data_IF_269758321368
#
_entry.id   IF_269758321368
#
_cell.length_a   1.000
_cell.length_b   1.000
_cell.length_c   1.000
_cell.angle_alpha   90.00
_cell.angle_beta   90.00
_cell.angle_gamma   90.00
#
_symmetry.space_group_name_H-M   'P 1'
#
loop_
_entity.id
_entity.type
_entity.pdbx_description
1 polymer ?
#
# COMPACT_ATOMS: atom_id res chain seq x y z
N UNK A 1 -32.14 -5.00 -16.94
CA UNK A 1 -34.00 -5.93 -16.22
C UNK A 1 -35.20 -5.22 -15.68
N UNK A 2 -36.45 -5.62 -15.88
CA UNK A 2 -37.44 -4.71 -15.53
C UNK A 2 -38.25 -5.60 -14.36
N UNK A 3 -38.45 -5.12 -13.37
CA UNK A 3 -38.37 -5.18 -11.75
C UNK A 3 -39.67 -4.45 -11.29
N UNK A 4 -40.45 -5.89 -11.11
CA UNK A 4 -41.93 -4.71 -10.00
C UNK A 4 -43.13 -5.65 -10.41
N UNK A 5 -44.55 -5.41 -9.84
CA UNK A 5 -45.90 -5.70 -10.36
C UNK A 5 -46.54 -4.61 -10.41
N UNK A 6 -46.54 -4.16 -12.03
CA UNK A 6 -47.74 -3.65 -12.70
C UNK A 6 -47.81 -3.51 -14.28
N UNK A 7 -48.21 -2.83 -15.00
CA UNK A 7 -48.02 -2.90 -16.30
C UNK A 7 -46.65 -2.48 -17.17
N UNK A 8 -46.22 -2.97 -18.42
CA UNK A 8 -45.14 -2.78 -18.48
C UNK A 8 -44.50 -1.20 -18.48
N UNK A 9 -45.48 -0.24 -18.43
CA UNK A 9 -44.82 1.13 -18.54
C UNK A 9 -44.85 1.12 -16.66
N UNK A 10 -44.96 0.44 -16.04
CA UNK A 10 -44.70 0.89 -14.32
C UNK A 10 -43.45 0.11 -13.62
N UNK A 11 -43.13 -0.70 -14.37
CA UNK A 11 -42.05 -1.52 -14.28
C UNK A 11 -40.44 -0.90 -14.20
N UNK A 12 -39.98 -0.24 -12.77
CA UNK A 12 -38.84 -0.29 -12.52
C UNK A 12 -37.80 -0.89 -13.55
N UNK A 13 -36.87 -0.39 -14.50
CA UNK A 13 -35.64 -0.49 -15.06
C UNK A 13 -34.47 -0.54 -14.45
N UNK A 14 -33.62 -1.68 -14.04
CA UNK A 14 -32.59 -1.90 -13.40
C UNK A 14 -31.62 -2.07 -14.57
N UNK A 15 -30.32 -2.06 -14.23
CA UNK A 15 -29.05 -2.11 -14.93
C UNK A 15 -28.13 -2.87 -14.06
N UNK A 16 -27.44 -4.23 -14.64
CA UNK A 16 -26.55 -5.41 -13.62
C UNK A 16 -25.20 -4.79 -14.44
N UNK A 17 -23.78 -4.71 -13.73
CA UNK A 17 -22.89 -4.61 -14.50
C UNK A 17 -21.73 -5.07 -13.61
N UNK A 18 -20.79 -6.16 -14.18
CA UNK A 18 -19.75 -6.91 -13.71
C UNK A 18 -18.34 -6.64 -14.18
N UNK A 19 -16.96 -6.38 -13.10
CA UNK A 19 -16.09 -5.53 -13.77
C UNK A 19 -15.25 -6.74 -12.81
N UNK A 20 -13.90 -6.48 -13.40
CA UNK A 20 -12.85 -6.41 -13.12
C UNK A 20 -12.23 -5.52 -12.82
N UNK A 21 -11.47 -4.88 -11.66
CA UNK A 21 -10.45 -3.25 -11.64
C UNK A 21 -8.86 -3.97 -11.37
N UNK A 22 -8.10 -3.89 -11.84
CA UNK A 22 -6.50 -4.04 -11.35
C UNK A 22 -5.73 -2.63 -11.59
N UNK A 23 -5.71 -2.76 -9.84
CA UNK A 23 -4.55 -1.56 -9.71
C UNK A 23 -3.27 -1.79 -9.88
N UNK A 24 -2.34 -0.81 -9.84
CA UNK A 24 -1.03 -1.56 -9.90
C UNK A 24 -0.78 -2.32 -11.38
N UNK A 25 -1.12 -2.43 -12.11
CA UNK A 25 -1.23 -3.51 -12.98
C UNK A 25 -0.07 -3.95 -13.59
N UNK A 26 1.19 -3.41 -13.66
CA UNK A 26 2.64 -3.66 -13.47
C UNK A 26 3.26 -3.83 -12.21
N UNK A 27 2.60 -3.92 -11.14
CA UNK A 27 3.63 -4.19 -9.93
C UNK A 27 4.63 -3.33 -9.19
N UNK A 28 4.47 -2.03 -10.04
CA UNK A 28 5.43 -0.80 -9.99
C UNK A 28 5.90 -0.77 -8.51
N UNK A 29 7.04 -0.80 -7.76
CA UNK A 29 7.10 -0.46 -7.17
C UNK A 29 7.18 1.32 -6.70
N UNK A 30 6.44 1.77 -6.54
CA UNK A 30 6.02 3.54 -6.94
C UNK A 30 6.40 3.96 -5.17
N UNK A 31 7.36 5.09 -5.61
CA UNK A 31 7.47 5.94 -4.61
C UNK A 31 6.59 6.86 -3.88
N UNK A 32 5.90 7.04 -2.89
CA UNK A 32 4.88 7.87 -2.90
C UNK A 32 5.23 8.94 -1.68
N UNK A 33 6.58 8.76 -0.87
CA UNK A 33 6.64 9.43 0.45
C UNK A 33 8.69 9.09 0.01
N UNK A 34 9.34 9.58 0.84
CA UNK A 34 10.68 9.89 0.98
C UNK A 34 10.77 9.98 2.63
N UNK A 35 12.31 9.40 3.35
CA UNK A 35 12.33 10.14 4.51
C UNK A 35 13.02 11.57 4.57
N UNK A 36 13.05 12.27 5.60
CA UNK A 36 13.59 13.81 5.16
C UNK A 36 15.12 13.77 5.54
N UNK A 37 15.83 13.26 6.42
CA UNK A 37 16.94 13.26 6.52
C UNK A 37 17.70 12.51 5.41
N UNK A 38 17.40 11.77 4.40
CA UNK A 38 18.18 10.99 3.41
C UNK A 38 17.63 11.30 2.08
N UNK A 39 16.27 11.64 2.03
CA UNK A 39 15.64 11.91 0.44
C UNK A 39 15.40 10.58 0.05
N UNK A 40 16.07 9.26 0.66
CA UNK A 40 15.67 7.95 0.21
C UNK A 40 14.08 7.57 1.34
N UNK A 41 13.29 6.47 -0.11
CA UNK A 41 12.28 5.86 0.52
C UNK A 41 12.64 4.83 1.58
N UNK A 42 14.17 4.38 1.58
CA UNK A 42 14.12 2.91 2.12
C UNK A 42 15.30 3.15 3.25
N UNK A 43 15.69 4.04 3.59
CA UNK A 43 16.86 5.06 4.53
C UNK A 43 16.34 5.72 5.13
N UNK A 44 16.34 5.67 6.11
CA UNK A 44 16.01 7.03 7.40
C UNK A 44 17.04 7.71 7.90
N UNK A 45 18.30 7.13 7.81
CA UNK A 45 19.77 8.12 7.88
C UNK A 45 20.33 7.33 9.49
N UNK A 46 19.40 6.72 10.20
CA UNK A 46 19.71 6.56 11.85
C UNK A 46 20.93 5.45 11.76
N UNK A 47 21.38 4.87 11.32
CA UNK A 47 22.58 4.02 11.23
C UNK A 47 23.70 4.70 11.06
N UNK A 48 24.01 5.50 10.11
CA UNK A 48 24.90 6.15 9.57
C UNK A 48 25.33 7.65 10.19
N UNK A 49 23.89 7.83 11.19
CA UNK A 49 24.51 9.32 11.89
C UNK A 49 25.10 9.39 12.55
N UNK A 50 26.15 10.49 12.87
CA UNK A 50 27.51 10.06 13.78
C UNK A 50 26.65 10.63 15.27
N UNK A 51 25.50 10.98 15.69
CA UNK A 51 25.42 10.52 16.38
C UNK A 51 24.67 9.75 17.18
N UNK A 52 24.28 8.69 16.78
CA UNK A 52 24.20 7.69 17.31
C UNK A 52 25.15 6.22 17.13
N UNK A 53 26.18 7.09 16.37
CA UNK A 53 26.92 5.50 16.67
C UNK A 53 27.29 5.13 17.59
N UNK A 54 27.86 6.45 18.83
CA UNK A 54 27.98 5.50 19.97
C UNK A 54 26.67 4.63 20.95
N UNK A 55 25.94 4.53 20.71
CA UNK A 55 24.39 4.42 20.92
C UNK A 55 24.49 2.98 20.32
N UNK A 56 24.49 2.55 18.95
CA UNK A 56 24.79 1.76 18.09
C UNK A 56 26.08 0.70 18.66
N UNK A 57 26.97 1.51 18.64
CA UNK A 57 28.24 0.51 19.40
C UNK A 57 28.63 -0.21 20.61
N UNK A 58 27.38 0.84 21.46
CA UNK A 58 27.72 0.48 23.01
C UNK A 58 26.17 -0.93 23.53
N UNK A 59 25.62 -1.30 22.03
CA UNK A 59 24.98 -2.71 22.38
C UNK A 59 25.40 -3.84 22.65
N UNK A 60 24.48 -4.92 23.36
CA UNK A 60 25.20 -6.05 23.31
C UNK A 60 25.86 -6.49 22.48
N UNK A 61 24.89 -6.86 20.98
CA UNK A 61 26.18 -6.82 19.63
C UNK A 61 25.69 -6.47 18.61
N UNK A 62 26.56 -5.48 18.59
CA UNK A 62 26.20 -4.29 17.06
C UNK A 62 25.62 -4.70 15.89
N UNK A 63 26.22 -6.16 15.40
CA UNK A 63 25.71 -6.49 14.54
C UNK A 63 24.24 -6.52 14.19
N UNK A 64 23.96 -7.77 15.10
CA UNK A 64 22.63 -7.68 15.28
C UNK A 64 21.63 -6.68 15.73
N UNK A 65 22.00 -5.48 16.67
CA UNK A 65 21.00 -4.62 16.58
C UNK A 65 20.83 -3.73 14.98
N UNK A 66 22.10 -3.44 14.07
CA UNK A 66 22.18 -3.20 13.16
C UNK A 66 21.00 -4.15 12.14
N UNK A 67 21.58 -5.35 11.99
CA UNK A 67 20.56 -5.99 11.23
C UNK A 67 18.80 -6.02 11.77
N UNK A 68 18.46 -6.20 12.97
CA UNK A 68 17.47 -5.69 13.72
C UNK A 68 16.35 -4.81 13.53
N UNK A 69 17.18 -3.33 13.44
CA UNK A 69 17.03 -1.99 12.95
C UNK A 69 16.64 -2.30 11.01
N UNK A 70 17.59 -2.70 10.27
CA UNK A 70 17.13 -2.96 9.14
C UNK A 70 15.68 -3.66 8.81
N UNK A 71 15.59 -5.00 9.35
CA UNK A 71 14.33 -5.16 9.50
C UNK A 71 13.39 -5.02 9.49
N UNK A 72 13.09 -4.11 11.06
CA UNK A 72 12.46 -3.16 11.52
C UNK A 72 12.07 -2.05 10.32
N UNK A 73 12.86 -1.24 9.36
CA UNK A 73 12.90 -0.19 8.49
C UNK A 73 12.24 -0.80 6.97
N UNK A 74 12.79 -2.30 6.77
CA UNK A 74 11.94 -2.80 5.53
C UNK A 74 10.85 -3.27 5.47
N UNK A 75 10.25 -3.41 7.23
CA UNK A 75 9.35 -3.79 7.48
C UNK A 75 8.43 -2.90 7.23
N UNK A 76 8.18 -1.32 6.88
CA UNK A 76 7.44 0.09 6.90
C UNK A 76 7.20 -0.27 5.51
N UNK A 77 5.94 -0.28 4.90
CA UNK A 77 6.07 0.04 3.50
C UNK A 77 5.55 1.83 3.05
N UNK A 78 5.29 2.36 4.27
CA UNK A 78 4.69 3.84 4.37
C UNK A 78 5.03 4.95 2.89
N UNK A 79 6.29 4.28 2.63
CA UNK A 79 7.34 5.16 1.58
C UNK A 79 6.92 4.54 -0.19
N UNK A 80 5.90 3.82 0.29
CA UNK A 80 6.08 3.13 -1.16
C UNK A 80 4.29 2.91 -1.53
N UNK A 81 3.85 3.15 -3.03
CA UNK A 81 2.05 2.89 -3.23
C UNK A 81 2.31 1.37 -3.11
N UNK A 82 0.71 1.30 -2.80
CA UNK A 82 -0.08 -0.34 -2.63
C UNK A 82 0.60 -1.20 -3.21
N UNK A 83 0.39 -2.66 -2.82
CA UNK A 83 0.69 -3.50 -4.11
C UNK A 83 -0.14 -3.87 -5.61
N UNK A 84 0.06 -4.59 -5.88
CA UNK A 84 -1.20 -5.06 -6.87
C UNK A 84 -2.42 -5.42 -5.84
N UNK A 85 -3.04 -4.54 -6.48
CA UNK A 85 -4.72 -5.07 -6.15
C UNK A 85 -5.96 -5.68 -7.60
N UNK A 86 -6.38 -7.00 -7.45
CA UNK A 86 -7.57 -7.43 -8.34
C UNK A 86 -8.41 -7.44 -7.36
N UNK A 87 -9.49 -6.90 -8.04
CA UNK A 87 -10.98 -6.52 -7.60
C UNK A 87 -12.24 -7.14 -8.40
N UNK A 88 -12.83 -8.21 -8.26
CA UNK A 88 -13.81 -8.41 -8.69
C UNK A 88 -15.39 -7.20 -8.51
N UNK A 89 -16.09 -7.09 -9.12
CA UNK A 89 -17.21 -5.78 -8.31
C UNK A 89 -18.45 -6.37 -9.29
N UNK A 90 -19.34 -6.00 -8.43
CA UNK A 90 -20.83 -5.72 -9.12
C UNK A 90 -21.92 -4.40 -9.18
N UNK A 91 -22.31 -3.95 -10.00
CA UNK A 91 -23.12 -2.41 -9.74
C UNK A 91 -24.39 -3.08 -10.35
N UNK A 92 -25.40 -2.39 -9.20
CA UNK A 92 -26.42 -2.49 -9.41
C UNK A 92 -27.07 -1.25 -9.50
N UNK A 93 -27.42 -0.62 -10.54
CA UNK A 93 -28.80 0.63 -10.75
C UNK A 93 -29.76 0.37 -11.14
N UNK A 94 -30.26 1.44 -10.65
CA UNK A 94 -32.08 0.85 -10.55
C UNK A 94 -33.05 2.78 -10.79
#
# INVERSE_FOLDING_TARGET
>A
MKWGKGEDEDKKEASLNIYIQVLNLFDALNVIDVFSATGNPDDDGFLEAAEWQNLISSSIDEQAYRDLYLAKLESNPDNYALPRRIRLGIQLNF
#
